data_IF_557610182344
#
_entry.id   IF_557610182344
#
_cell.length_a   1.000
_cell.length_b   1.000
_cell.length_c   1.000
_cell.angle_alpha   90.00
_cell.angle_beta   90.00
_cell.angle_gamma   90.00
#
_symmetry.space_group_name_H-M   'P 1'
#
loop_
_entity.id
_entity.type
_entity.pdbx_description
1 polymer ?
#
# COMPACT_ATOMS: atom_id res chain seq x y z
N UNK A 1 48.48 -32.82 0.67
CA UNK A 1 47.02 -33.55 -0.07
C UNK A 1 46.91 -35.05 1.08
N UNK A 2 46.47 -35.42 1.39
CA UNK A 2 45.08 -36.20 2.28
C UNK A 2 44.30 -35.79 1.36
N UNK A 3 44.27 -37.30 0.13
CA UNK A 3 43.18 -37.77 -0.46
C UNK A 3 42.04 -37.57 0.43
N UNK A 4 40.99 -37.11 0.12
CA UNK A 4 39.42 -37.11 0.61
C UNK A 4 39.17 -38.35 0.53
N UNK A 5 39.25 -39.36 1.03
CA UNK A 5 38.61 -40.87 0.61
C UNK A 5 37.22 -40.62 0.49
N UNK A 6 36.74 -40.77 -0.68
CA UNK A 6 35.12 -40.62 -1.32
C UNK A 6 34.60 -41.89 -0.12
N UNK A 7 33.92 -41.35 0.85
CA UNK A 7 33.51 -41.73 1.87
C UNK A 7 32.13 -42.11 1.26
N UNK A 8 31.49 -43.62 2.02
CA UNK A 8 30.16 -43.69 1.42
C UNK A 8 28.77 -42.94 0.89
N UNK A 9 28.69 -41.74 1.84
CA UNK A 9 28.17 -40.65 2.07
C UNK A 9 28.19 -39.88 0.33
N UNK A 10 29.64 -39.75 0.04
CA UNK A 10 29.54 -38.87 -1.13
C UNK A 10 29.29 -39.59 -2.16
N UNK A 11 29.59 -41.08 -2.34
CA UNK A 11 29.23 -42.26 -3.28
C UNK A 11 27.79 -41.87 -3.57
N UNK A 12 26.65 -42.20 -2.51
CA UNK A 12 25.97 -42.38 -2.17
C UNK A 12 25.30 -40.83 -3.27
N UNK A 13 25.80 -39.61 -2.90
CA UNK A 13 25.49 -38.50 -3.27
C UNK A 13 25.44 -38.60 -4.92
N UNK A 14 26.36 -38.87 -5.55
CA UNK A 14 26.91 -39.24 -7.02
C UNK A 14 26.02 -40.79 -7.51
N UNK A 15 25.64 -41.53 -6.51
CA UNK A 15 24.72 -42.26 -7.66
C UNK A 15 23.11 -41.93 -7.77
N UNK A 16 22.65 -40.96 -6.42
CA UNK A 16 21.54 -40.74 -6.44
C UNK A 16 21.09 -39.38 -7.69
N UNK A 17 22.49 -38.11 -7.95
CA UNK A 17 22.58 -37.37 -9.03
C UNK A 17 22.27 -38.06 -10.54
N UNK A 18 22.90 -38.99 -10.75
CA UNK A 18 23.58 -39.45 -11.77
C UNK A 18 22.17 -40.34 -12.32
N UNK A 19 21.55 -41.39 -11.28
CA UNK A 19 20.76 -42.10 -11.54
C UNK A 19 19.10 -41.77 -11.51
N UNK A 20 19.18 -41.09 -10.68
CA UNK A 20 18.01 -40.02 -10.66
C UNK A 20 16.81 -41.03 -9.88
N UNK A 21 17.19 -41.89 -8.71
CA UNK A 21 16.36 -42.82 -8.42
C UNK A 21 16.96 -42.63 -6.88
N UNK A 22 15.93 -43.38 -6.11
CA UNK A 22 16.30 -43.65 -4.68
C UNK A 22 16.62 -45.05 -4.37
N UNK A 23 16.63 -45.66 -5.71
CA UNK A 23 17.29 -47.25 -5.34
C UNK A 23 18.50 -47.68 -4.91
N UNK A 24 19.24 -46.46 -5.14
CA UNK A 24 20.50 -46.54 -4.35
C UNK A 24 20.13 -46.23 -2.56
N UNK A 25 19.22 -45.54 -1.74
CA UNK A 25 19.52 -45.89 -0.32
C UNK A 25 18.92 -46.75 -0.11
N UNK A 26 17.95 -47.94 -0.64
CA UNK A 26 17.51 -49.23 -0.19
C UNK A 26 18.84 -49.84 -0.11
N UNK A 27 19.76 -50.08 -1.22
CA UNK A 27 21.29 -51.02 -1.71
C UNK A 27 22.07 -50.67 -0.41
N UNK A 28 22.19 -48.98 -0.26
CA UNK A 28 23.05 -49.14 1.04
C UNK A 28 22.64 -49.13 2.31
N UNK A 29 21.31 -49.05 2.37
CA UNK A 29 20.78 -48.96 3.94
C UNK A 29 21.07 -50.78 4.07
N UNK A 30 20.77 -51.58 3.19
CA UNK A 30 21.11 -53.17 3.06
C UNK A 30 22.59 -53.76 3.59
N UNK A 31 23.46 -53.51 2.65
CA UNK A 31 24.73 -53.56 2.01
C UNK A 31 25.80 -52.86 3.10
N UNK A 32 25.83 -51.61 3.30
CA UNK A 32 26.84 -50.55 3.16
C UNK A 32 26.69 -50.17 4.71
N UNK A 33 25.35 -49.53 5.05
CA UNK A 33 25.52 -48.79 5.85
C UNK A 33 25.40 -49.47 7.58
N UNK A 34 26.04 -49.33 8.53
CA UNK A 34 25.65 -50.28 9.73
C UNK A 34 24.29 -49.54 10.71
N UNK A 35 24.13 -50.07 11.62
CA UNK A 35 22.80 -49.91 12.49
C UNK A 35 22.57 -48.26 13.45
N UNK A 36 24.27 -47.69 12.88
CA UNK A 36 24.49 -46.39 13.83
C UNK A 36 24.23 -45.43 12.52
N UNK A 37 24.86 -45.86 11.34
CA UNK A 37 24.42 -45.10 10.14
C UNK A 37 22.93 -44.98 9.64
N UNK A 38 22.15 -45.98 9.94
CA UNK A 38 20.77 -45.49 9.82
C UNK A 38 19.85 -44.64 9.68
N UNK A 39 20.33 -44.28 10.80
CA UNK A 39 19.28 -42.78 11.36
C UNK A 39 19.88 -41.68 10.25
N UNK A 40 21.13 -41.28 10.38
CA UNK A 40 21.78 -40.16 9.38
C UNK A 40 20.63 -40.51 7.69
N UNK A 41 20.68 -42.00 7.18
CA UNK A 41 19.87 -41.92 5.75
C UNK A 41 18.67 -41.53 5.76
N UNK A 42 17.95 -41.94 6.83
CA UNK A 42 16.40 -41.55 7.42
C UNK A 42 16.43 -39.95 7.42
N UNK A 43 17.40 -39.19 7.98
CA UNK A 43 17.19 -38.03 8.10
C UNK A 43 17.87 -37.27 6.96
N UNK A 44 18.60 -37.72 6.16
CA UNK A 44 19.07 -37.57 4.61
C UNK A 44 17.32 -37.42 4.06
N UNK A 45 16.90 -38.33 3.69
CA UNK A 45 15.82 -38.84 3.28
C UNK A 45 14.31 -37.62 3.60
N UNK A 46 14.42 -37.31 4.41
CA UNK A 46 13.33 -36.57 4.67
C UNK A 46 13.61 -35.02 5.08
N UNK A 47 15.29 -34.60 4.66
CA UNK A 47 15.76 -33.45 4.40
C UNK A 47 15.35 -33.49 2.99
N UNK A 48 16.11 -33.77 2.72
CA UNK A 48 15.66 -34.30 0.78
C UNK A 48 14.58 -33.43 0.35
N UNK A 49 13.64 -34.20 0.87
CA UNK A 49 12.30 -34.29 0.73
C UNK A 49 11.71 -32.68 0.99
N UNK A 50 11.81 -32.41 1.95
CA UNK A 50 11.78 -30.71 2.72
C UNK A 50 12.46 -29.78 1.81
N UNK A 51 13.71 -30.02 1.48
CA UNK A 51 14.57 -29.39 0.51
C UNK A 51 14.04 -29.15 -0.92
N UNK A 52 13.36 -30.02 -1.56
CA UNK A 52 12.94 -30.31 -2.60
C UNK A 52 11.33 -29.18 -2.61
N UNK A 53 10.62 -29.81 -2.12
CA UNK A 53 9.32 -29.25 -1.39
C UNK A 53 9.47 -27.17 -1.39
N UNK A 54 10.99 -26.78 -0.64
CA UNK A 54 11.28 -25.48 -0.62
C UNK A 54 12.01 -24.76 -1.88
N UNK A 55 12.98 -26.12 -2.44
CA UNK A 55 12.97 -24.69 -4.22
C UNK A 55 11.82 -25.13 -5.23
N UNK A 56 10.44 -26.03 -4.86
CA UNK A 56 9.58 -25.68 -6.10
C UNK A 56 9.15 -24.60 -5.40
N UNK A 57 8.92 -24.06 -4.31
CA UNK A 57 8.31 -23.02 -3.59
C UNK A 57 9.01 -21.49 -4.20
N UNK A 58 10.43 -21.93 -4.03
CA UNK A 58 11.59 -20.81 -4.12
C UNK A 58 11.29 -20.37 -5.95
N UNK A 59 11.00 -21.47 -7.07
CA UNK A 59 11.05 -21.18 -8.40
C UNK A 59 12.22 -21.09 -8.80
N UNK A 60 12.69 -19.68 -9.29
CA UNK A 60 13.85 -19.21 -9.84
C UNK A 60 14.64 -18.91 -8.65
N UNK A 61 14.75 -18.45 -7.50
CA UNK A 61 15.55 -18.51 -6.86
C UNK A 61 16.03 -19.35 -6.43
N UNK A 62 17.51 -19.48 -6.59
CA UNK A 62 18.30 -20.69 -5.96
C UNK A 62 18.45 -20.96 -4.52
N UNK A 63 18.56 -21.93 -4.31
CA UNK A 63 18.24 -22.27 -2.38
C UNK A 63 20.03 -21.90 -2.06
N UNK A 64 19.66 -20.85 -0.64
CA UNK A 64 20.69 -20.50 -0.04
C UNK A 64 21.71 -21.12 0.20
N UNK A 65 23.34 -20.54 -0.49
CA UNK A 65 24.66 -21.12 0.02
C UNK A 65 24.57 -21.48 1.48
N UNK A 66 24.33 -21.18 2.51
CA UNK A 66 24.49 -21.84 3.87
C UNK A 66 23.41 -22.78 3.93
N UNK A 67 22.52 -23.42 3.40
CA UNK A 67 21.70 -24.15 3.37
C UNK A 67 22.24 -25.13 2.76
N UNK A 68 22.68 -25.11 1.43
CA UNK A 68 23.44 -26.27 0.00
C UNK A 68 24.50 -26.28 1.20
N UNK A 69 25.21 -26.12 1.34
CA UNK A 69 26.44 -26.12 2.14
C UNK A 69 26.28 -27.15 3.36
N UNK A 70 25.27 -26.89 3.98
CA UNK A 70 24.64 -28.11 5.44
C UNK A 70 24.03 -29.07 4.65
N UNK A 71 23.24 -29.12 3.83
CA UNK A 71 22.70 -30.33 2.40
C UNK A 71 23.90 -31.67 2.25
N UNK A 72 24.90 -30.66 1.41
CA UNK A 72 26.50 -31.04 1.16
C UNK A 72 27.37 -32.16 1.78
N UNK A 73 27.69 -31.22 3.20
CA UNK A 73 27.87 -31.84 4.50
C UNK A 73 26.90 -32.53 5.61
N UNK A 74 26.13 -33.36 5.30
CA UNK A 74 25.16 -33.70 5.73
C UNK A 74 24.98 -33.65 7.27
N UNK A 75 25.18 -32.27 7.38
CA UNK A 75 24.26 -31.82 8.41
C UNK A 75 22.80 -31.67 8.58
N UNK A 76 22.31 -32.35 8.43
CA UNK A 76 20.72 -32.33 8.49
C UNK A 76 20.00 -32.04 9.51
N UNK A 77 20.53 -31.36 10.66
CA UNK A 77 19.92 -31.00 11.64
C UNK A 77 20.26 -29.37 12.08
N UNK A 78 21.32 -28.82 11.60
CA UNK A 78 21.69 -27.82 10.84
C UNK A 78 21.06 -27.44 9.55
N UNK A 79 20.47 -27.97 8.92
CA UNK A 79 20.12 -27.84 8.08
C UNK A 79 18.77 -27.67 7.75
N UNK A 80 17.68 -28.69 8.40
CA UNK A 80 16.35 -28.47 9.30
C UNK A 80 16.17 -27.19 9.91
N UNK A 81 16.56 -26.32 10.81
CA UNK A 81 16.94 -25.12 11.05
C UNK A 81 17.04 -24.19 10.07
N UNK A 82 18.28 -24.23 8.95
CA UNK A 82 18.01 -23.08 8.07
C UNK A 82 16.50 -23.30 6.85
N UNK A 83 15.84 -24.72 6.76
CA UNK A 83 14.77 -24.48 5.91
C UNK A 83 13.40 -23.84 7.06
N UNK A 84 13.31 -23.37 8.03
CA UNK A 84 12.55 -23.33 8.84
C UNK A 84 12.83 -21.89 8.64
N UNK A 85 14.26 -21.31 8.00
CA UNK A 85 14.41 -19.58 7.96
C UNK A 85 14.09 -19.09 6.49
N UNK A 86 14.63 -20.51 5.60
CA UNK A 86 13.81 -20.34 4.02
C UNK A 86 12.35 -20.21 4.19
N UNK A 87 11.61 -21.09 4.82
CA UNK A 87 10.33 -21.11 4.74
C UNK A 87 9.52 -19.64 4.90
N UNK A 88 10.01 -19.24 6.21
CA UNK A 88 9.91 -17.94 6.77
C UNK A 88 9.74 -16.74 5.84
N UNK A 89 11.57 -16.66 5.02
CA UNK A 89 11.87 -15.85 3.67
C UNK A 89 10.75 -16.04 2.36
N UNK A 90 10.67 -17.18 2.18
CA UNK A 90 9.80 -17.21 1.25
C UNK A 90 7.91 -16.83 1.20
N UNK A 91 7.50 -16.98 3.14
CA UNK A 91 6.41 -16.59 3.22
C UNK A 91 6.27 -15.11 2.97
N UNK A 92 7.18 -14.23 3.54
CA UNK A 92 7.76 -12.66 3.32
C UNK A 92 7.46 -12.35 2.09
N UNK A 93 7.88 -13.31 1.17
CA UNK A 93 8.22 -13.02 -0.18
C UNK A 93 7.30 -12.85 -0.96
N UNK A 94 6.39 -14.00 -0.47
CA UNK A 94 4.95 -14.35 -1.49
C UNK A 94 3.86 -13.26 -1.25
N UNK A 95 4.31 -13.18 0.43
CA UNK A 95 3.00 -11.30 0.84
C UNK A 95 3.15 -10.38 0.10
N UNK A 96 4.83 -10.13 0.05
CA UNK A 96 5.47 -8.60 -0.93
C UNK A 96 4.98 -9.13 -2.30
N UNK A 97 5.09 -9.81 -3.05
CA UNK A 97 4.63 -10.38 -4.24
C UNK A 97 3.12 -9.84 -4.36
N UNK A 98 2.22 -10.32 -3.37
CA UNK A 98 0.61 -10.67 -3.97
C UNK A 98 0.45 -8.71 -3.65
N UNK A 99 1.07 -8.47 -2.81
CA UNK A 99 0.74 -6.91 -2.49
C UNK A 99 1.35 -5.95 -3.36
N UNK A 100 2.29 -6.17 -4.16
CA UNK A 100 2.94 -5.59 -4.89
C UNK A 100 2.00 -5.66 -6.61
N UNK A 101 1.83 -6.84 -6.69
CA UNK A 101 0.91 -7.39 -7.96
C UNK A 101 -0.65 -6.43 -7.57
N UNK A 102 -1.51 -6.78 -6.23
CA UNK A 102 -2.61 -5.88 -6.10
C UNK A 102 -2.46 -3.93 -6.74
N UNK A 103 -1.02 -3.70 -6.37
CA UNK A 103 -0.78 -2.27 -6.28
C UNK A 103 -0.50 -1.98 -8.02
N UNK A 104 -0.54 -2.70 -8.60
CA UNK A 104 0.83 -2.83 -10.25
C UNK A 104 1.69 -2.23 -9.77
N UNK A 105 2.58 -2.31 -8.96
CA UNK A 105 3.88 -1.82 -8.63
C UNK A 105 4.96 -3.38 -9.25
N UNK A 106 6.05 -3.06 -9.88
CA UNK A 106 7.43 -3.56 -9.57
C UNK A 106 8.12 -3.60 -8.53
N UNK A 107 8.67 -4.94 -8.53
CA UNK A 107 9.61 -5.30 -6.86
C UNK A 107 10.93 -5.19 -7.50
N UNK A 108 11.46 -4.14 -6.20
CA UNK A 108 12.76 -3.79 -6.60
C UNK A 108 13.60 -4.71 -6.71
N UNK A 109 15.03 -4.86 -7.48
CA UNK A 109 16.18 -5.71 -7.45
C UNK A 109 17.15 -5.88 -6.25
N UNK A 110 17.28 -7.36 -5.79
CA UNK A 110 18.21 -7.75 -4.94
C UNK A 110 18.09 -8.72 -4.03
N UNK A 111 16.87 -8.48 -3.30
CA UNK A 111 16.04 -9.88 -2.87
C UNK A 111 16.38 -10.89 -3.14
N UNK A 112 16.15 -11.73 -4.53
CA UNK A 112 16.92 -12.92 -4.61
C UNK A 112 18.41 -13.27 -4.60
N UNK A 113 19.20 -12.03 -4.72
CA UNK A 113 20.52 -12.17 -4.86
C UNK A 113 21.32 -12.39 -3.57
N UNK A 114 20.52 -11.39 -2.18
CA UNK A 114 20.52 -11.78 -0.71
C UNK A 114 20.52 -12.75 -0.75
N UNK A 115 19.31 -13.55 -1.04
CA UNK A 115 18.84 -14.95 -0.61
C UNK A 115 19.73 -15.83 -0.88
N UNK A 116 20.43 -16.12 -2.05
CA UNK A 116 20.98 -17.19 -2.72
C UNK A 116 22.62 -16.82 -2.12
N UNK A 117 22.69 -15.97 -2.01
CA UNK A 117 24.14 -15.39 -1.16
C UNK A 117 24.36 -16.15 0.43
N UNK A 118 22.85 -16.00 0.74
CA UNK A 118 23.15 -16.36 2.60
C UNK A 118 23.53 -17.40 3.11
N UNK A 119 24.75 -17.06 3.97
CA UNK A 119 25.71 -18.00 4.48
C UNK A 119 25.59 -17.98 5.64
N UNK A 120 25.77 -17.18 6.49
CA UNK A 120 25.69 -17.34 8.02
C UNK A 120 24.05 -17.59 8.54
N UNK A 121 23.42 -16.37 8.26
CA UNK A 121 22.50 -16.48 8.37
C UNK A 121 21.34 -15.86 6.82
N UNK A 122 19.70 -15.66 7.45
CA UNK A 122 18.51 -14.62 6.49
C UNK A 122 18.14 -13.77 6.58
N UNK A 123 18.98 -13.36 8.27
CA UNK A 123 18.67 -12.42 8.69
C UNK A 123 18.24 -10.85 7.75
N UNK A 124 19.58 -10.34 6.74
CA UNK A 124 19.16 -9.32 5.86
C UNK A 124 18.56 -9.25 4.78
N UNK A 125 18.12 -10.40 4.16
CA UNK A 125 16.85 -11.09 3.19
C UNK A 125 15.93 -10.42 3.51
N UNK A 126 15.92 -11.32 5.15
CA UNK A 126 14.26 -10.56 5.76
C UNK A 126 13.95 -9.76 6.57
N UNK A 127 15.21 -8.48 6.78
CA UNK A 127 15.05 -7.17 7.00
C UNK A 127 14.50 -6.51 5.60
N UNK A 128 15.24 -6.87 4.73
CA UNK A 128 14.64 -6.11 3.41
C UNK A 128 13.87 -5.96 2.63
N UNK A 129 13.02 -7.60 3.21
CA UNK A 129 11.62 -8.05 2.58
C UNK A 129 10.78 -7.07 3.44
N UNK A 130 10.45 -7.16 4.80
CA UNK A 130 9.92 -6.55 5.70
C UNK A 130 10.15 -5.02 4.94
N UNK A 131 10.96 -4.30 5.05
CA UNK A 131 11.07 -3.13 4.54
C UNK A 131 10.28 -2.66 3.29
N UNK A 132 10.75 -4.00 2.58
CA UNK A 132 9.60 -3.57 0.99
C UNK A 132 8.01 -4.04 1.03
N UNK A 133 7.92 -4.36 2.10
CA UNK A 133 6.14 -4.81 2.61
C UNK A 133 5.64 -3.68 3.38
N UNK A 134 6.70 -2.62 4.29
CA UNK A 134 6.07 -1.72 4.64
C UNK A 134 5.50 -0.84 3.77
N UNK A 135 6.60 -0.71 3.13
CA UNK A 135 6.42 0.52 1.69
C UNK A 135 5.31 0.69 0.87
N UNK A 136 5.36 -0.83 0.59
CA UNK A 136 3.93 -1.24 -0.42
C UNK A 136 2.92 -1.05 0.78
N UNK A 137 2.63 -1.40 1.93
CA UNK A 137 1.39 -1.04 2.98
C UNK A 137 1.05 0.42 2.93
N UNK A 138 2.49 1.40 2.85
CA UNK A 138 2.48 3.50 2.93
C UNK A 138 2.05 3.59 1.40
N UNK A 139 2.08 2.89 0.60
CA UNK A 139 1.66 3.17 -0.77
C UNK A 139 -0.09 3.17 -1.08
N UNK A 140 0.22 1.93 -0.30
CA UNK A 140 -1.68 1.14 -0.60
C UNK A 140 -2.77 2.30 0.45
N UNK A 141 -1.78 2.91 1.78
CA UNK A 141 -2.75 4.04 2.67
C UNK A 141 -2.66 5.11 1.74
N UNK A 142 -1.47 5.11 1.10
CA UNK A 142 -1.67 6.57 0.46
C UNK A 142 -3.06 6.49 -1.22
N UNK A 143 -2.68 5.56 -1.87
CA UNK A 143 -3.78 5.39 -2.65
C UNK A 143 -5.33 5.40 -2.11
N UNK A 144 -5.34 4.46 -1.17
CA UNK A 144 -6.79 4.41 -0.33
C UNK A 144 -7.07 5.99 -0.04
N UNK A 145 -6.22 6.71 0.68
CA UNK A 145 -6.48 7.84 0.96
C UNK A 145 -6.89 8.63 -0.32
N UNK A 146 -6.27 8.34 -1.25
CA UNK A 146 -6.54 9.77 -2.49
C UNK A 146 -7.60 9.19 -3.33
N UNK A 147 -8.52 8.00 -3.47
CA UNK A 147 -9.16 7.79 -3.90
C UNK A 147 -10.66 7.74 -2.78
N UNK A 148 -10.47 7.94 -1.65
CA UNK A 148 -11.41 8.20 -0.68
C UNK A 148 -11.69 9.64 -0.78
N UNK A 149 -11.13 10.28 -0.87
CA UNK A 149 -11.40 11.83 -0.58
C UNK A 149 -11.79 12.44 -1.83
N UNK A 150 -13.21 12.30 -2.23
CA UNK A 150 -13.90 12.91 -3.17
C UNK A 150 -15.12 14.27 -3.23
N UNK A 151 -14.61 15.10 -1.95
CA UNK A 151 -15.42 16.02 -1.35
C UNK A 151 -15.15 16.85 -2.42
N UNK A 152 -16.06 18.07 -2.93
CA UNK A 152 -15.85 19.15 -3.56
C UNK A 152 -15.09 20.32 -2.86
N UNK A 153 -15.10 20.02 -1.85
CA UNK A 153 -14.08 20.97 -0.70
C UNK A 153 -12.47 20.80 -0.88
N UNK A 154 -12.38 19.50 -1.57
CA UNK A 154 -10.88 18.54 -1.80
C UNK A 154 -10.76 18.75 -3.42
N UNK A 155 -11.38 19.29 -3.95
CA UNK A 155 -11.69 19.37 -5.77
C UNK A 155 -10.95 20.82 -5.87
N UNK A 156 -11.84 21.63 -4.58
CA UNK A 156 -11.98 23.07 -4.88
C UNK A 156 -10.43 23.63 -4.39
N UNK A 157 -9.47 22.71 -3.71
CA UNK A 157 -8.34 22.94 -3.00
C UNK A 157 -7.39 22.06 -3.75
N UNK A 158 -7.91 21.09 -4.43
CA UNK A 158 -6.36 20.25 -5.06
C UNK A 158 -5.94 20.98 -6.39
N UNK A 159 -6.50 22.01 -6.73
CA UNK A 159 -5.69 22.51 -7.90
C UNK A 159 -4.79 23.62 -7.68
N UNK A 160 -3.79 22.48 -8.75
CA UNK A 160 -2.22 22.79 -8.42
C UNK A 160 -1.76 22.34 -7.25
N UNK A 161 -2.27 21.03 -6.84
CA UNK A 161 -1.36 19.98 -6.63
C UNK A 161 -1.67 18.45 -7.27
N UNK A 162 -0.57 18.18 -7.46
CA UNK A 162 -0.29 16.69 -8.61
C UNK A 162 -0.05 15.79 -7.77
N UNK A 163 -1.30 15.05 -6.74
CA UNK A 163 -1.61 14.01 -6.10
C UNK A 163 -0.75 12.55 -6.40
N UNK A 164 -1.69 12.79 -8.00
CA UNK A 164 -0.80 11.36 -8.71
C UNK A 164 0.37 11.59 -9.28
N UNK A 165 1.31 12.67 -9.33
CA UNK A 165 2.82 12.66 -9.58
C UNK A 165 3.32 12.49 -8.09
N UNK A 166 2.61 12.76 -7.26
CA UNK A 166 3.32 12.36 -6.09
C UNK A 166 3.60 10.97 -5.99
N UNK A 167 2.14 10.17 -6.02
CA UNK A 167 2.61 8.76 -5.67
C UNK A 167 3.22 8.03 -6.60
N UNK A 168 3.47 8.65 -8.29
CA UNK A 168 3.85 8.04 -8.92
C UNK A 168 5.41 7.99 -8.93
N UNK A 169 5.74 9.13 -7.95
CA UNK A 169 6.97 9.30 -7.61
C UNK A 169 7.91 8.08 -6.41
N UNK A 170 6.91 8.29 -5.56
CA UNK A 170 7.09 7.18 -4.86
C UNK A 170 6.94 5.61 -5.02
N UNK A 171 6.10 5.84 -6.00
CA UNK A 171 5.96 4.22 -6.98
C UNK A 171 7.96 4.28 -7.51
N UNK A 172 8.02 5.15 -8.29
CA UNK A 172 9.34 4.72 -8.83
C UNK A 172 10.56 4.80 -8.13
N UNK A 173 10.82 5.73 -6.85
CA UNK A 173 11.51 5.17 -6.14
C UNK A 173 11.57 3.78 -5.33
N UNK A 174 10.12 3.49 -5.15
CA UNK A 174 10.35 1.85 -4.65
C UNK A 174 10.78 0.81 -5.58
N UNK A 175 10.29 1.06 -6.92
CA UNK A 175 10.98 -0.19 -7.99
C UNK A 175 12.65 0.36 -8.24
N UNK A 176 13.23 1.58 -7.88
CA UNK A 176 14.67 1.90 -8.04
C UNK A 176 15.43 1.45 -6.94
N UNK A 177 14.51 0.73 -5.46
CA UNK A 177 15.17 0.16 -4.23
C UNK A 177 15.45 1.22 -3.41
N UNK A 178 15.22 2.15 -3.48
CA UNK A 178 15.07 3.55 -2.57
C UNK A 178 14.18 3.99 -1.40
N UNK A 179 14.05 2.64 -0.60
CA UNK A 179 13.12 2.34 0.22
C UNK A 179 12.85 3.48 1.32
N UNK A 180 13.43 4.46 1.59
CA UNK A 180 13.74 5.58 2.30
C UNK A 180 12.43 6.73 1.81
N UNK A 181 13.66 6.82 0.47
CA UNK A 181 13.05 7.95 -0.40
C UNK A 181 11.20 7.88 -1.11
N UNK A 182 10.71 6.33 -1.25
CA UNK A 182 9.49 5.92 -1.23
C UNK A 182 8.96 5.89 -0.43
N UNK A 183 8.97 5.91 1.10
CA UNK A 183 8.14 5.75 2.31
C UNK A 183 7.74 7.76 2.17
N UNK A 184 8.76 8.31 2.54
CA UNK A 184 8.54 9.52 2.28
C UNK A 184 7.72 10.03 1.36
N UNK A 185 8.15 10.31 -0.05
CA UNK A 185 6.98 10.51 -1.27
C UNK A 185 5.87 9.93 -1.15
N UNK A 186 5.70 8.36 -0.40
CA UNK A 186 4.19 7.74 0.21
C UNK A 186 3.27 9.07 1.11
N UNK A 187 4.39 9.11 1.95
CA UNK A 187 3.58 10.34 3.01
C UNK A 187 3.26 11.22 2.63
N UNK A 188 3.88 11.82 1.89
CA UNK A 188 3.78 13.02 1.30
C UNK A 188 2.55 13.13 0.12
N UNK A 189 1.86 11.59 -0.60
CA UNK A 189 1.00 11.41 -1.80
C UNK A 189 -0.25 11.91 -0.43
N UNK A 190 0.07 11.09 0.74
CA UNK A 190 -1.33 10.45 1.55
C UNK A 190 -1.71 11.66 2.31
N UNK A 191 -0.83 12.39 2.72
CA UNK A 191 -1.17 14.43 3.12
C UNK A 191 -1.71 15.14 2.15
N UNK A 192 -1.59 14.78 0.80
CA UNK A 192 -2.64 15.95 -0.15
C UNK A 192 -3.54 15.94 0.17
N UNK A 193 -4.54 14.92 0.60
CA UNK A 193 -6.24 15.15 0.29
C UNK A 193 -6.47 16.05 1.58
N UNK A 194 -5.73 15.81 2.88
CA UNK A 194 -5.65 16.59 4.05
C UNK A 194 -4.99 18.14 3.89
N UNK A 195 -4.18 18.51 2.92
CA UNK A 195 -4.03 19.63 2.60
C UNK A 195 -4.65 20.55 1.47
N UNK A 196 -5.18 19.77 0.68
CA UNK A 196 -6.38 20.20 -0.38
C UNK A 196 -7.69 20.35 0.60
N UNK A 197 -8.15 19.81 1.50
CA UNK A 197 -9.40 20.13 2.10
C UNK A 197 -8.87 21.23 3.08
N UNK A 198 -7.64 21.39 3.38
CA UNK A 198 -7.56 22.47 4.30
C UNK A 198 -7.61 23.76 3.12
N UNK A 199 -6.82 23.53 2.44
CA UNK A 199 -6.64 25.36 1.08
C UNK A 199 -8.56 25.39 0.41
N UNK A 200 -9.23 24.36 0.42
CA UNK A 200 -10.59 24.08 -0.35
C UNK A 200 -11.12 25.10 0.98
N UNK A 201 -11.20 24.92 2.19
CA UNK A 201 -11.94 25.70 2.95
C UNK A 201 -11.86 26.82 2.92
N UNK A 202 -10.16 27.42 2.94
CA UNK A 202 -9.74 28.56 3.23
C UNK A 202 -10.29 29.64 1.94
N UNK A 203 -10.17 28.89 0.64
CA UNK A 203 -10.65 29.64 -0.14
C UNK A 203 -12.78 29.81 -0.68
N UNK A 204 -12.90 28.43 0.17
CA UNK A 204 -14.65 29.04 0.49
C UNK A 204 -15.00 29.97 1.37
N UNK A 205 -14.48 29.99 2.39
CA UNK A 205 -14.28 31.20 3.41
C UNK A 205 -14.18 32.43 2.60
N UNK A 206 -13.17 32.61 1.67
CA UNK A 206 -12.18 33.52 1.04
C UNK A 206 -13.33 34.16 0.10
N UNK A 207 -13.73 32.90 -0.65
CA UNK A 207 -15.37 33.40 -1.84
C UNK A 207 -16.61 34.13 -0.82
N UNK A 208 -16.76 33.12 -0.25
CA UNK A 208 -18.40 33.88 0.83
C UNK A 208 -17.88 35.38 1.29
N UNK A 209 -16.81 35.61 2.14
CA UNK A 209 -16.36 37.10 2.31
C UNK A 209 -16.62 37.91 1.12
N UNK A 210 -15.66 38.46 0.31
CA UNK A 210 -15.93 38.61 -1.05
C UNK A 210 -17.72 38.86 -1.66
N UNK A 211 -18.42 37.68 -1.41
CA UNK A 211 -20.05 37.87 -1.84
C UNK A 211 -20.49 38.41 -1.00
N UNK A 212 -20.61 38.11 0.27
CA UNK A 212 -20.78 38.99 1.07
C UNK A 212 -20.84 40.68 0.98
N UNK A 213 -19.29 41.04 1.30
CA UNK A 213 -19.03 42.30 0.91
C UNK A 213 -19.54 42.65 -0.71
N UNK A 214 -19.93 42.19 -1.63
CA UNK A 214 -20.19 42.65 -3.02
C UNK A 214 -21.52 43.07 -2.27
N UNK A 215 -22.28 42.15 -1.58
CA UNK A 215 -23.74 41.85 -1.37
C UNK A 215 -24.12 43.36 -0.96
N UNK A 216 -23.37 43.74 0.07
CA UNK A 216 -22.92 45.15 1.23
C UNK A 216 -23.01 46.20 0.60
N UNK A 217 -21.70 46.18 -0.26
CA UNK A 217 -21.85 47.50 -1.23
C UNK A 217 -22.76 47.58 -2.62
N UNK A 218 -23.17 46.15 -3.06
CA UNK A 218 -24.33 46.54 -3.49
C UNK A 218 -26.04 47.34 -3.09
N UNK A 219 -25.86 47.12 -1.88
CA UNK A 219 -27.14 47.57 -0.63
C UNK A 219 -26.80 48.94 -0.49
N UNK A 220 -25.46 49.00 -0.08
CA UNK A 220 -25.23 51.06 0.46
C UNK A 220 -25.28 51.77 -0.68
N UNK A 221 -25.23 51.45 -2.23
CA UNK A 221 -25.28 51.84 -3.29
C UNK A 221 -26.79 52.50 -3.61
N UNK A 222 -27.19 51.22 -3.67
CA UNK A 222 -28.95 51.11 -3.61
C UNK A 222 -29.56 52.38 -2.44
N UNK A 223 -29.01 51.27 -1.21
CA UNK A 223 -29.97 53.16 -0.14
C UNK A 223 -29.32 54.45 -0.62
N UNK A 224 -28.32 54.70 -1.39
CA UNK A 224 -27.66 56.36 -1.02
C UNK A 224 -28.22 56.60 -2.90
N UNK A 225 -28.92 55.71 -3.54
CA UNK A 225 -29.56 56.19 -5.07
C UNK A 225 -31.39 56.46 -4.45
N UNK A 226 -31.77 55.75 -3.49
CA UNK A 226 -32.90 55.93 -3.09
C UNK A 226 -33.10 57.11 -2.09
N UNK A 227 -32.29 57.66 -1.20
CA UNK A 227 -32.16 58.65 -0.70
C UNK A 227 -31.97 60.03 -1.39
N UNK A 228 -30.94 60.20 -2.51
CA UNK A 228 -30.64 60.71 -3.76
C UNK A 228 -32.47 61.35 -4.26
N UNK A 229 -33.02 60.18 -4.76
CA UNK A 229 -34.57 60.20 -4.84
C UNK A 229 -35.14 61.01 -4.17
N UNK A 230 -35.39 60.39 -3.17
CA UNK A 230 -36.24 60.95 -1.74
C UNK A 230 -35.97 62.86 -1.47
N UNK A 231 -34.49 63.52 -1.83
CA UNK A 231 -34.32 64.80 -2.12
C UNK A 231 -34.69 65.30 -2.85
N UNK A 232 -35.27 64.87 -3.83
CA UNK A 232 -35.85 65.30 -5.34
C UNK A 232 -36.91 65.35 -5.71
N UNK A 233 -38.02 65.34 -4.45
CA UNK A 233 -39.49 65.14 -4.79
C UNK A 233 -39.56 66.34 -4.17
N UNK A 234 -40.19 67.00 -5.38
CA UNK A 234 -40.91 68.91 -5.66
C UNK A 234 -41.75 68.87 -4.34
N UNK A 235 -42.34 69.16 -3.28
CA UNK A 235 -43.35 69.96 -2.64
C UNK A 235 -44.64 70.01 -3.76
N UNK A 236 -45.38 69.36 -4.27
CA UNK A 236 -46.89 70.19 -4.38
C UNK A 236 -47.85 70.32 -3.48
N UNK A 237 -48.15 71.56 -3.45
CA UNK A 237 -49.19 72.25 -2.24
C UNK A 237 -50.59 71.89 -2.86
N UNK A 238 -51.41 71.22 -1.91
CA UNK A 238 -52.79 71.56 -1.54
C UNK A 238 -53.65 71.30 -2.83
N UNK A 239 -54.72 70.49 -2.30
CA UNK A 239 -55.77 70.41 -3.01
C UNK A 239 -56.52 69.43 -1.90
N UNK A 240 -57.59 70.01 -1.18
CA UNK A 240 -58.79 69.56 -0.75
C UNK A 240 -59.99 68.91 -0.69
N UNK A 241 -60.72 68.39 -0.27
CA UNK A 241 -61.82 68.14 0.03
C UNK A 241 -62.32 66.67 -0.86
N UNK A 242 -62.84 65.87 0.44
CA UNK A 242 -64.56 65.35 -0.20
C UNK A 242 -64.39 63.97 0.46
N UNK A 243 -65.13 63.63 1.67
CA UNK A 243 -66.42 62.80 1.72
C UNK A 243 -66.19 60.75 1.55
N UNK A 244 -66.64 60.62 2.71
CA UNK A 244 -67.42 59.32 2.95
C UNK A 244 -68.06 58.49 2.15
N UNK A 245 -67.84 57.53 2.33
CA UNK A 245 -68.89 56.06 2.07
C UNK A 245 -68.43 54.81 2.37
N UNK A 246 -68.15 54.19 3.13
CA UNK A 246 -68.98 53.34 3.63
C UNK A 246 -69.44 51.87 2.63
N UNK A 247 -69.58 51.13 3.64
CA UNK A 247 -70.16 49.42 3.88
C UNK A 247 -68.70 48.33 2.90
N UNK A 248 -68.58 47.31 3.67
CA UNK A 248 -69.08 46.09 4.32
C UNK A 248 -68.32 44.95 3.74
N UNK A 249 -67.90 44.21 4.05
CA UNK A 249 -68.76 42.71 4.86
C UNK A 249 -67.98 41.96 3.76
N UNK A 250 -66.76 40.63 4.00
CA UNK A 250 -67.31 39.62 4.50
C UNK A 250 -66.04 38.86 4.26
N UNK A 251 -65.88 37.91 4.89
CA UNK A 251 -64.78 36.91 5.27
C UNK A 251 -66.04 35.44 4.16
N UNK A 252 -65.44 34.67 3.81
CA UNK A 252 -64.90 33.11 5.18
C UNK A 252 -63.43 32.54 4.71
N UNK A 253 -62.84 32.04 5.25
CA UNK A 253 -62.45 30.37 5.96
C UNK A 253 -62.45 29.46 5.39
N UNK A 254 -61.49 29.01 5.35
CA UNK A 254 -61.09 27.56 5.58
C UNK A 254 -60.96 26.75 4.13
N UNK A 255 -59.45 26.04 3.96
CA UNK A 255 -59.29 24.89 4.35
C UNK A 255 -58.13 23.90 4.09
N UNK A 256 -57.90 23.42 5.15
CA UNK A 256 -56.77 22.62 5.48
C UNK A 256 -56.95 21.02 4.83
N UNK A 257 -56.23 20.52 4.01
CA UNK A 257 -55.82 19.63 4.81
C UNK A 257 -54.79 18.44 4.33
N UNK A 258 -53.66 18.15 4.83
CA UNK A 258 -53.14 17.12 5.09
C UNK A 258 -52.76 16.05 3.89
N UNK A 259 -51.35 15.02 4.39
CA UNK A 259 -51.04 14.14 4.18
C UNK A 259 -50.67 13.57 2.58
N UNK A 260 -49.36 12.94 2.37
CA UNK A 260 -49.05 11.87 2.42
C UNK A 260 -47.37 12.11 2.68
#
# INVERSE_FOLDING_TARGET
HQGERATWRRFLDLVDERSGTEAGVELFADHVVGEADQDQLRRRGEARTRYGGLQERAGDWAMPYGLRARMDGWRFDEAATWMDDVEGVLDRRDAVVELAGRLDVGLPAGAESAFESGYSDLDPVMELLVDQEQVLRDLQGARERIDADRSWLTRLGAWGLDTEADYASAVAAFGDGELDQARADAAVAADVPDRAAARGRTRAWTAAGVAVGLIAAAGALAGLRTRRRRRHRPDTPGGTDGAAVDAGTDAPEADEPARS
#
